data_IF_219602854274
#
_entry.id   IF_219602854274
#
_cell.length_a   1.000
_cell.length_b   1.000
_cell.length_c   1.000
_cell.angle_alpha   90.00
_cell.angle_beta   90.00
_cell.angle_gamma   90.00
#
_symmetry.space_group_name_H-M   'P 1'
#
loop_
_entity.id
_entity.type
_entity.pdbx_description
1 polymer ?
#
# COMPACT_ATOMS: atom_id res chain seq x y z
N UNK A 1 -11.10 8.08 20.15
CA UNK A 1 -11.15 9.42 19.57
C UNK A 1 -11.89 9.77 18.07
N UNK A 2 -12.62 10.16 17.90
CA UNK A 2 -13.16 10.73 16.45
C UNK A 2 -12.55 11.02 15.74
N UNK A 3 -11.97 10.43 14.49
CA UNK A 3 -11.22 10.87 12.97
C UNK A 3 -11.91 12.18 12.55
N UNK A 4 -11.58 13.14 12.57
CA UNK A 4 -12.71 14.22 11.91
C UNK A 4 -13.09 13.73 10.36
N UNK A 5 -14.03 12.89 9.95
CA UNK A 5 -14.82 12.18 9.28
C UNK A 5 -15.93 13.37 8.61
N UNK A 6 -15.52 14.91 8.92
CA UNK A 6 -16.63 15.85 8.30
C UNK A 6 -15.99 16.61 7.97
N UNK A 7 -14.35 16.44 7.89
CA UNK A 7 -13.39 17.98 7.22
C UNK A 7 -12.90 17.24 6.05
N UNK A 8 -13.23 17.59 4.65
CA UNK A 8 -12.74 17.73 3.64
C UNK A 8 -11.66 18.46 3.29
N UNK A 9 -10.67 17.93 2.89
CA UNK A 9 -9.33 18.83 2.39
C UNK A 9 -9.29 18.73 1.17
N UNK A 10 -9.75 19.91 0.28
CA UNK A 10 -9.80 19.42 -1.48
C UNK A 10 -8.50 20.39 -1.87
N UNK A 11 -7.32 19.69 -2.36
CA UNK A 11 -6.21 19.48 -2.81
C UNK A 11 -6.08 20.24 -4.38
N UNK A 12 -7.61 20.20 -4.79
CA UNK A 12 -7.38 20.15 -6.46
C UNK A 12 -9.03 20.83 -6.40
N UNK A 13 -9.40 22.23 -6.96
CA UNK A 13 -11.07 22.51 -7.31
C UNK A 13 -10.77 23.40 -8.90
N UNK A 14 -12.19 23.10 -9.48
CA UNK A 14 -11.71 24.22 -10.48
C UNK A 14 -13.30 23.51 -10.92
N UNK A 15 -13.57 25.45 -10.95
CA UNK A 15 -14.87 25.81 -11.13
C UNK A 15 -15.21 26.28 -12.76
N UNK A 16 -16.37 25.78 -13.45
CA UNK A 16 -16.49 26.73 -14.51
C UNK A 16 -18.43 26.88 -14.59
N UNK A 17 -18.43 28.21 -14.50
CA UNK A 17 -20.02 28.55 -14.81
C UNK A 17 -20.85 27.57 -16.20
N UNK A 18 -22.28 27.66 -15.77
CA UNK A 18 -22.82 26.85 -17.20
C UNK A 18 -23.77 27.68 -17.32
N UNK A 19 -24.21 28.43 -16.61
CA UNK A 19 -25.56 29.57 -16.98
C UNK A 19 -25.13 30.88 -16.26
N UNK A 20 -26.01 31.76 -16.46
CA UNK A 20 -26.11 33.00 -15.67
C UNK A 20 -27.23 33.02 -14.83
N UNK A 21 -27.85 33.59 -14.25
CA UNK A 21 -28.82 33.43 -12.98
C UNK A 21 -30.42 33.52 -13.68
N UNK A 22 -31.26 33.04 -13.65
CA UNK A 22 -32.16 33.03 -14.70
C UNK A 22 -33.23 31.85 -13.99
N UNK A 23 -34.00 31.50 -14.70
CA UNK A 23 -35.46 30.54 -14.82
C UNK A 23 -35.32 29.35 -15.68
N UNK A 24 -35.37 28.24 -15.12
CA UNK A 24 -35.46 27.32 -16.26
C UNK A 24 -36.78 26.01 -16.09
N UNK A 25 -37.22 26.38 -17.79
CA UNK A 25 -38.85 26.10 -17.40
C UNK A 25 -38.49 24.64 -18.16
N UNK A 26 -37.21 24.45 -19.01
CA UNK A 26 -37.18 23.40 -20.11
C UNK A 26 -35.71 22.35 -19.78
N UNK A 27 -35.60 21.27 -20.03
CA UNK A 27 -34.42 20.43 -20.11
C UNK A 27 -33.74 21.06 -20.99
N UNK A 28 -32.26 21.24 -20.38
CA UNK A 28 -31.24 22.05 -21.01
C UNK A 28 -30.11 21.48 -20.73
N UNK A 29 -29.22 20.95 -21.60
CA UNK A 29 -27.68 20.36 -21.55
C UNK A 29 -26.85 21.58 -21.67
N UNK A 30 -25.54 21.46 -21.14
CA UNK A 30 -24.93 22.36 -20.47
C UNK A 30 -23.25 22.16 -20.88
N UNK A 31 -22.82 21.78 -21.95
CA UNK A 31 -21.57 21.44 -22.57
C UNK A 31 -20.61 22.21 -21.21
N UNK A 32 -19.45 21.15 -20.71
CA UNK A 32 -18.69 21.93 -19.93
C UNK A 32 -16.89 20.95 -20.28
N UNK A 33 -16.05 21.77 -20.51
CA UNK A 33 -14.73 21.29 -20.79
C UNK A 33 -13.78 21.97 -19.76
N UNK A 34 -13.27 20.63 -19.21
CA UNK A 34 -11.85 21.47 -18.02
C UNK A 34 -10.27 20.80 -18.95
N UNK A 35 -9.73 22.00 -19.68
CA UNK A 35 -8.48 21.91 -20.02
C UNK A 35 -6.87 21.41 -19.65
N UNK A 36 -6.86 21.61 -18.80
CA UNK A 36 -5.57 21.33 -17.51
C UNK A 36 -6.15 21.16 -16.81
N UNK A 37 -6.30 19.95 -16.27
CA UNK A 37 -6.81 19.17 -14.90
C UNK A 37 -5.44 18.53 -14.26
N UNK A 38 -5.41 18.94 -12.75
CA UNK A 38 -4.08 18.35 -12.60
C UNK A 38 -4.74 17.43 -11.86
N UNK A 39 -4.33 15.97 -12.05
CA UNK A 39 -4.40 14.73 -11.22
C UNK A 39 -3.35 13.90 -10.71
N UNK A 40 -2.87 14.78 -9.80
CA UNK A 40 -1.77 13.88 -9.57
C UNK A 40 -1.05 13.13 -8.87
N UNK A 41 -2.47 12.42 -7.80
CA UNK A 41 -2.83 11.53 -7.01
C UNK A 41 -3.58 10.66 -7.64
N UNK A 42 -3.43 8.98 -7.00
CA UNK A 42 -4.19 8.28 -7.84
C UNK A 42 -5.63 8.35 -6.78
N UNK A 43 -6.44 7.46 -7.37
CA UNK A 43 -8.07 7.62 -6.41
C UNK A 43 -7.69 6.12 -5.40
N UNK A 44 -7.37 6.70 -4.10
CA UNK A 44 -7.63 5.68 -2.88
C UNK A 44 -8.20 5.58 -1.84
N UNK A 45 -8.97 4.41 -1.93
CA UNK A 45 -9.85 4.33 -0.32
C UNK A 45 -9.45 3.21 0.76
N UNK A 46 -8.73 3.44 1.27
CA UNK A 46 -7.72 3.54 2.51
C UNK A 46 -8.80 2.63 4.01
N UNK A 47 -8.46 3.03 4.96
CA UNK A 47 -8.95 2.35 6.21
C UNK A 47 -8.89 3.92 6.70
N UNK A 48 -8.36 5.06 6.99
CA UNK A 48 -7.93 6.42 7.51
C UNK A 48 -8.21 7.14 6.82
N UNK A 49 -8.16 7.09 5.74
CA UNK A 49 -7.68 7.94 4.52
C UNK A 49 -8.43 7.41 2.96
N UNK A 50 -9.40 8.53 2.36
CA UNK A 50 -9.99 8.53 0.97
C UNK A 50 -9.51 9.58 0.30
N UNK A 51 -9.04 9.07 -0.73
CA UNK A 51 -8.83 9.87 -1.87
C UNK A 51 -9.90 10.08 -2.97
N UNK A 52 -10.80 11.38 -3.23
CA UNK A 52 -11.43 10.97 -4.38
C UNK A 52 -11.56 11.76 -4.87
N UNK A 53 -11.71 11.66 -6.75
CA UNK A 53 -12.25 13.05 -7.26
C UNK A 53 -13.92 12.65 -7.98
N UNK A 54 -14.16 13.66 -8.06
CA UNK A 54 -16.11 14.13 -8.35
C UNK A 54 -15.71 15.24 -8.91
N UNK A 55 -17.09 15.03 -9.68
CA UNK A 55 -17.82 16.35 -10.59
C UNK A 55 -19.06 16.35 -9.91
N UNK A 56 -19.12 18.08 -9.27
CA UNK A 56 -20.20 18.45 -8.20
C UNK A 56 -20.43 19.42 -9.30
N UNK A 57 -21.97 18.64 -9.93
CA UNK A 57 -22.76 20.04 -10.48
C UNK A 57 -23.61 21.00 -8.86
N UNK A 58 -23.81 22.08 -9.50
CA UNK A 58 -24.34 22.95 -8.39
C UNK A 58 -25.59 23.80 -9.07
N UNK A 59 -26.82 23.86 -8.88
CA UNK A 59 -27.76 24.62 -8.75
C UNK A 59 -28.20 25.56 -7.65
N UNK A 60 -27.82 26.76 -7.69
CA UNK A 60 -28.17 27.84 -6.98
C UNK A 60 -29.95 27.91 -7.00
N UNK A 61 -30.15 28.35 -5.91
CA UNK A 61 -31.90 28.65 -5.85
C UNK A 61 -32.19 29.48 -5.11
N UNK A 62 -32.80 30.87 -5.27
CA UNK A 62 -33.31 32.07 -4.24
C UNK A 62 -33.79 31.38 -2.81
N UNK A 63 -35.24 30.57 -3.49
CA UNK A 63 -36.01 30.01 -2.17
C UNK A 63 -35.98 28.98 -1.83
N UNK A 64 -34.95 28.08 -2.10
CA UNK A 64 -34.83 26.76 -1.38
C UNK A 64 -33.18 26.83 -1.39
N UNK A 65 -33.25 25.61 -0.73
CA UNK A 65 -31.62 25.29 -0.79
C UNK A 65 -31.11 24.65 -2.05
N UNK A 66 -29.27 24.48 -1.94
CA UNK A 66 -29.16 24.73 -3.49
C UNK A 66 -28.93 22.91 -4.10
N UNK A 67 -29.67 22.79 -5.14
CA UNK A 67 -29.32 21.04 -5.59
C UNK A 67 -27.72 21.11 -5.85
N UNK A 68 -27.32 19.85 -5.62
CA UNK A 68 -25.85 19.43 -5.78
C UNK A 68 -25.83 17.61 -6.12
N UNK A 69 -25.63 17.49 -7.10
CA UNK A 69 -25.09 16.05 -7.64
C UNK A 69 -23.76 16.30 -7.72
N UNK A 70 -23.63 14.76 -7.26
CA UNK A 70 -22.16 14.23 -7.46
C UNK A 70 -22.16 13.39 -8.51
N UNK A 71 -20.77 13.25 -9.08
CA UNK A 71 -20.35 12.23 -10.13
C UNK A 71 -18.62 11.53 -9.42
N UNK A 72 -18.78 10.69 -8.52
CA UNK A 72 -17.27 9.87 -8.83
C UNK A 72 -16.54 9.38 -9.73
N UNK A 73 -15.60 9.83 -10.05
CA UNK A 73 -14.35 9.06 -10.45
C UNK A 73 -13.79 8.47 -10.62
N UNK A 74 -12.28 7.39 -10.96
CA UNK A 74 -11.43 7.16 -10.75
C UNK A 74 -10.26 7.63 -11.37
N UNK A 75 -8.90 8.03 -10.96
CA UNK A 75 -7.72 8.45 -11.50
C UNK A 75 -6.83 7.55 -11.15
N UNK A 76 -6.07 7.02 -12.36
CA UNK A 76 -5.09 5.87 -12.79
C UNK A 76 -3.72 6.33 -12.98
N UNK A 77 -2.42 6.44 -12.12
CA UNK A 77 -1.70 7.45 -13.04
C UNK A 77 -0.55 6.50 -13.32
N UNK A 78 -0.58 5.82 -14.62
CA UNK A 78 0.92 5.00 -14.97
C UNK A 78 1.80 5.78 -15.03
N UNK A 79 2.59 4.51 -13.92
CA UNK A 79 4.07 4.69 -13.85
C UNK A 79 4.98 4.03 -15.10
N UNK A 80 5.94 4.14 -15.59
CA UNK A 80 6.69 3.07 -16.01
C UNK A 80 7.37 2.48 -15.60
N UNK A 81 7.70 1.11 -15.72
CA UNK A 81 8.73 0.34 -14.97
C UNK A 81 9.72 1.28 -14.68
N UNK A 82 10.56 0.79 -13.25
CA UNK A 82 11.77 1.48 -13.27
C UNK A 82 12.58 1.18 -14.33
N UNK A 83 13.71 1.95 -14.79
CA UNK A 83 14.79 1.60 -15.84
C UNK A 83 15.90 0.81 -15.05
N UNK A 84 16.02 0.76 -13.79
CA UNK A 84 16.86 -0.29 -12.85
C UNK A 84 15.90 -0.53 -11.90
N UNK A 85 16.04 -2.12 -11.42
CA UNK A 85 15.51 -3.12 -10.79
C UNK A 85 16.24 -4.16 -10.46
N UNK A 86 16.83 -3.85 -9.19
CA UNK A 86 17.95 -4.48 -8.41
C UNK A 86 16.97 -5.80 -7.57
N UNK A 87 17.95 -6.81 -7.10
CA UNK A 87 17.78 -7.48 -6.75
C UNK A 87 17.34 -6.78 -4.78
N UNK A 88 16.39 -7.36 -4.07
CA UNK A 88 16.89 -7.32 -2.72
C UNK A 88 17.58 -9.11 -1.89
N UNK A 89 18.02 -8.45 -1.23
CA UNK A 89 18.76 -9.03 -0.58
C UNK A 89 18.76 -8.69 1.23
N UNK A 90 18.25 -9.85 2.08
CA UNK A 90 18.30 -9.84 3.39
C UNK A 90 18.33 -10.74 4.12
N UNK A 91 19.44 -10.31 5.37
CA UNK A 91 19.18 -11.66 5.95
C UNK A 91 18.79 -10.70 7.50
N UNK A 92 18.38 -12.54 8.11
CA UNK A 92 18.06 -12.08 9.76
C UNK A 92 18.85 -13.00 10.39
N UNK A 93 19.10 -12.81 11.37
CA UNK A 93 20.23 -13.37 12.33
C UNK A 93 20.08 -13.78 13.84
N UNK A 94 20.27 -14.68 14.23
CA UNK A 94 20.52 -14.42 15.73
C UNK A 94 22.10 -14.99 16.09
N UNK A 95 22.68 -14.78 17.05
CA UNK A 95 24.27 -14.73 16.96
C UNK A 95 24.47 -16.61 17.56
N UNK A 96 25.33 -16.93 16.64
CA UNK A 96 25.30 -18.60 16.62
C UNK A 96 24.14 -19.69 17.07
N UNK A 97 22.80 -19.46 16.49
CA UNK A 97 21.57 -20.07 16.78
C UNK A 97 20.75 -20.10 15.67
N UNK A 98 21.01 -18.66 14.75
CA UNK A 98 19.77 -19.03 13.09
C UNK A 98 20.76 -17.50 12.48
N UNK A 99 20.46 -18.10 11.33
CA UNK A 99 21.11 -17.20 9.97
C UNK A 99 20.50 -17.50 8.38
N UNK A 100 19.49 -17.04 8.06
CA UNK A 100 18.58 -16.60 7.22
C UNK A 100 19.08 -15.55 5.84
N UNK A 101 18.80 -15.69 4.65
CA UNK A 101 19.09 -14.89 3.68
C UNK A 101 17.56 -14.86 2.73
N UNK A 102 17.39 -13.68 2.73
CA UNK A 102 15.98 -13.59 1.81
C UNK A 102 16.83 -12.84 0.79
N UNK A 103 16.52 -13.72 -0.58
CA UNK A 103 16.62 -12.85 -2.10
C UNK A 103 15.81 -12.97 -2.75
N UNK A 104 15.08 -11.45 -3.16
CA UNK A 104 14.11 -11.31 -4.66
C UNK A 104 14.82 -10.69 -6.04
N UNK A 105 14.18 -11.28 -6.45
CA UNK A 105 14.55 -10.88 -7.86
C UNK A 105 14.74 -9.24 -7.96
N UNK A 106 13.38 -8.29 -7.62
CA UNK A 106 13.23 -7.29 -7.98
C UNK A 106 13.07 -6.79 -6.58
N UNK A 107 13.26 -5.24 -6.71
CA UNK A 107 12.67 -4.58 -5.23
C UNK A 107 11.31 -3.79 -5.85
N UNK A 108 11.09 -3.71 -7.06
CA UNK A 108 9.91 -2.90 -7.48
C UNK A 108 8.85 -4.07 -7.92
N UNK A 109 7.63 -4.37 -8.09
CA UNK A 109 6.61 -5.08 -8.57
C UNK A 109 5.72 -4.10 -9.11
N UNK A 110 5.22 -4.68 -10.25
CA UNK A 110 3.43 -4.31 -10.50
C UNK A 110 3.01 -5.36 -10.20
N UNK A 111 1.32 -4.45 -10.28
CA UNK A 111 0.08 -5.51 -9.81
C UNK A 111 -0.25 -6.66 -10.29
N UNK A 112 0.25 -6.97 -11.39
CA UNK A 112 0.48 -8.13 -12.04
C UNK A 112 1.54 -9.42 -11.79
N UNK A 113 2.54 -9.16 -11.36
CA UNK A 113 3.93 -9.23 -11.73
C UNK A 113 3.83 -10.58 -10.30
N UNK A 114 5.15 -11.37 -10.68
CA UNK A 114 5.49 -12.24 -9.86
C UNK A 114 6.51 -12.40 -9.32
N UNK A 115 6.66 -12.54 -7.75
CA UNK A 115 7.61 -12.14 -7.02
C UNK A 115 8.42 -13.73 -7.25
N UNK A 116 9.63 -13.37 -7.65
CA UNK A 116 10.37 -14.36 -7.52
C UNK A 116 11.44 -14.52 -6.37
N UNK A 117 11.63 -15.62 -5.62
CA UNK A 117 13.01 -15.21 -4.28
C UNK A 117 13.24 -16.69 -3.97
N UNK A 118 14.43 -16.75 -3.10
CA UNK A 118 15.25 -18.10 -2.63
C UNK A 118 15.46 -17.49 -1.34
N UNK A 119 14.71 -18.45 -0.22
CA UNK A 119 15.12 -18.47 1.13
C UNK A 119 16.46 -19.60 1.23
N UNK A 120 18.03 -18.98 1.99
CA UNK A 120 18.86 -19.60 2.08
C UNK A 120 19.03 -19.76 3.76
N UNK A 121 19.33 -20.75 4.03
CA UNK A 121 19.98 -21.43 5.74
C UNK A 121 21.16 -21.50 5.75
N UNK A 122 21.64 -20.41 6.22
CA UNK A 122 23.08 -20.12 6.38
C UNK A 122 23.24 -21.13 7.70
N UNK A 123 22.65 -20.76 8.90
CA UNK A 123 23.19 -21.61 10.29
C UNK A 123 21.62 -21.55 11.00
N UNK A 124 21.16 -23.49 11.07
CA UNK A 124 20.08 -23.65 11.77
C UNK A 124 20.38 -24.37 12.87
N UNK A 125 20.42 -23.82 14.62
CA UNK A 125 20.63 -24.41 15.69
C UNK A 125 19.89 -24.67 16.38
N UNK A 126 18.42 -24.09 16.09
CA UNK A 126 17.05 -23.61 16.71
C UNK A 126 16.42 -24.61 15.83
N UNK A 127 14.97 -25.21 16.21
CA UNK A 127 14.01 -25.69 15.61
C UNK A 127 12.60 -25.14 15.40
N UNK A 128 13.00 -24.47 14.21
CA UNK A 128 11.65 -23.97 13.64
C UNK A 128 10.40 -24.45 13.60
N UNK A 129 9.36 -23.76 14.16
CA UNK A 129 7.88 -24.81 13.82
C UNK A 129 6.90 -24.08 12.84
N UNK A 130 7.16 -23.20 12.09
CA UNK A 130 6.38 -23.06 11.38
C UNK A 130 6.80 -21.60 10.82
N UNK A 131 6.98 -21.35 9.18
CA UNK A 131 7.83 -20.13 8.59
C UNK A 131 6.72 -19.92 7.42
N UNK A 132 5.88 -18.94 7.65
CA UNK A 132 5.20 -18.01 7.14
C UNK A 132 5.61 -16.69 6.39
N UNK A 133 5.71 -16.38 4.86
CA UNK A 133 5.42 -15.40 4.00
C UNK A 133 4.00 -14.64 4.27
N UNK A 134 4.47 -12.97 4.83
CA UNK A 134 3.08 -12.77 4.65
C UNK A 134 3.51 -10.89 3.54
N UNK A 135 2.35 -11.09 2.74
CA UNK A 135 2.28 -9.94 1.91
C UNK A 135 1.48 -8.73 2.81
N UNK A 136 2.00 -7.63 3.98
CA UNK A 136 1.31 -6.46 4.31
C UNK A 136 1.10 -5.27 3.59
N UNK A 137 0.16 -4.54 3.50
CA UNK A 137 -0.17 -3.02 3.41
C UNK A 137 0.01 -2.43 4.80
N UNK A 138 0.68 -1.39 4.55
CA UNK A 138 1.08 -0.25 5.79
C UNK A 138 0.17 0.92 5.32
N UNK A 139 -0.54 1.70 6.04
CA UNK A 139 -1.05 2.83 5.77
C UNK A 139 -0.58 3.14 7.25
N UNK A 140 -0.18 4.63 6.47
CA UNK A 140 0.12 6.08 7.27
C UNK A 140 -0.39 6.94 6.86
N UNK A 141 -1.17 7.26 8.29
CA UNK A 141 -2.16 9.30 7.95
C UNK A 141 -1.80 9.78 9.55
N UNK A 142 -1.60 10.96 8.92
CA UNK A 142 -1.15 12.28 9.86
C UNK A 142 0.04 12.29 9.57
N UNK A 143 0.65 13.19 10.53
CA UNK A 143 1.99 14.24 10.38
C UNK A 143 2.45 14.12 12.13
N UNK A 144 3.56 14.44 11.95
CA UNK A 144 4.58 14.39 13.36
C UNK A 144 3.81 13.60 14.92
N UNK A 145 3.59 13.77 15.58
CA UNK A 145 2.87 13.49 16.94
C UNK A 145 1.68 12.60 16.71
N UNK A 146 1.01 13.14 15.88
CA UNK A 146 -0.31 12.55 15.46
C UNK A 146 -0.52 11.84 14.48
N UNK A 147 0.91 10.53 14.22
CA UNK A 147 0.94 9.95 12.99
C UNK A 147 -0.03 8.45 13.56
N UNK A 148 -0.60 8.16 12.65
CA UNK A 148 -1.65 6.59 13.03
C UNK A 148 -1.14 5.94 11.69
N UNK A 149 -0.58 4.77 11.98
CA UNK A 149 -0.37 3.33 11.32
C UNK A 149 -0.89 2.32 11.44
N UNK A 150 -1.69 2.35 10.11
CA UNK A 150 -2.46 0.43 9.99
C UNK A 150 -1.90 -0.48 8.93
N UNK A 151 -1.63 -1.36 9.91
CA UNK A 151 -1.21 -2.49 9.23
C UNK A 151 -2.16 -3.76 8.78
N UNK A 152 -2.40 -4.32 7.63
CA UNK A 152 -3.34 -5.17 6.64
C UNK A 152 -2.58 -6.67 6.22
N UNK A 153 -2.44 -7.31 7.05
CA UNK A 153 -2.54 -8.45 5.68
C UNK A 153 -3.17 -8.99 4.92
N UNK A 154 -2.40 -8.37 3.76
CA UNK A 154 -2.81 -8.77 2.53
C UNK A 154 -3.01 -10.10 1.57
N UNK A 155 -1.68 -10.97 1.85
CA UNK A 155 -1.74 -12.38 1.64
C UNK A 155 -0.84 -12.78 2.37
N UNK A 156 -0.88 -14.17 2.40
CA UNK A 156 -0.16 -15.01 3.96
C UNK A 156 0.06 -16.43 3.32
N UNK A 157 1.31 -16.98 3.03
CA UNK A 157 2.00 -17.88 2.45
C UNK A 157 2.86 -19.17 3.17
N UNK A 158 2.17 -20.24 3.84
CA UNK A 158 2.89 -21.14 4.33
C UNK A 158 4.15 -21.77 3.97
N UNK A 159 5.53 -21.21 3.87
CA UNK A 159 6.21 -21.92 3.00
C UNK A 159 6.98 -23.36 3.38
N UNK A 160 6.94 -23.67 5.04
CA UNK A 160 7.20 -24.58 5.63
C UNK A 160 6.95 -25.03 6.92
N UNK A 161 6.23 -26.39 7.02
CA UNK A 161 6.01 -27.54 7.90
C UNK A 161 7.12 -28.29 8.40
N UNK A 162 8.19 -27.89 9.16
CA UNK A 162 9.36 -28.59 9.67
C UNK A 162 10.85 -27.87 9.42
N UNK A 163 11.49 -28.66 10.08
CA UNK A 163 13.06 -28.19 10.51
C UNK A 163 14.18 -28.11 9.74
N UNK A 164 14.22 -26.38 8.62
CA UNK A 164 15.33 -26.67 7.96
C UNK A 164 16.88 -27.29 7.90
N UNK A 165 17.63 -27.83 7.20
CA UNK A 165 19.25 -27.82 7.55
C UNK A 165 19.95 -26.80 7.30
N UNK A 166 21.18 -26.80 7.70
CA UNK A 166 22.30 -25.79 7.29
C UNK A 166 22.54 -26.45 5.66
N UNK A 167 22.42 -25.33 4.57
CA UNK A 167 22.82 -25.16 3.41
C UNK A 167 21.62 -25.44 2.35
N UNK A 168 19.77 -25.74 3.37
CA UNK A 168 18.66 -25.59 2.25
C UNK A 168 18.52 -24.76 1.51
N UNK A 169 17.53 -24.60 0.68
CA UNK A 169 17.38 -23.65 0.10
C UNK A 169 16.44 -23.60 -0.43
N UNK A 170 15.01 -22.57 -0.28
CA UNK A 170 13.42 -22.97 -0.67
C UNK A 170 13.16 -21.79 -1.63
N UNK A 171 12.79 -21.97 -3.16
CA UNK A 171 12.83 -21.10 -3.89
C UNK A 171 10.90 -20.75 -3.64
N UNK A 172 10.92 -19.39 -3.74
CA UNK A 172 9.88 -18.55 -3.23
C UNK A 172 9.20 -18.40 -4.98
N UNK A 173 7.75 -18.24 -5.37
CA UNK A 173 7.00 -17.72 -6.35
C UNK A 173 6.16 -17.47 -5.98
N UNK A 174 5.97 -16.39 -5.84
CA UNK A 174 4.46 -15.85 -5.54
C UNK A 174 3.29 -14.53 -6.12
N UNK A 175 2.60 -14.86 -6.99
CA UNK A 175 1.18 -14.25 -7.91
C UNK A 175 0.90 -12.64 -6.98
N UNK A 176 1.38 -11.59 -7.49
CA UNK A 176 0.39 -10.70 -7.10
C UNK A 176 -0.79 -10.42 -7.75
N UNK A 177 -2.07 -11.45 -7.61
CA UNK A 177 -3.50 -11.14 -7.93
C UNK A 177 -4.08 -10.67 -7.08
N UNK A 178 -4.01 -9.19 -6.94
CA UNK A 178 -4.96 -8.28 -6.49
C UNK A 178 -5.84 -7.55 -7.70
N UNK A 179 -7.08 -8.53 -7.47
CA UNK A 179 -8.17 -8.07 -7.75
C UNK A 179 -8.07 -6.78 -7.75
N UNK A 180 -8.55 -5.51 -8.45
CA UNK A 180 -9.02 -3.95 -8.60
C UNK A 180 -9.80 -4.16 -8.27
N UNK A 181 -10.82 -4.26 -7.35
CA UNK A 181 -11.66 -3.75 -6.06
C UNK A 181 -11.55 -1.94 -5.90
N UNK A 182 -11.47 -1.34 -6.81
CA UNK A 182 -10.92 0.06 -6.84
C UNK A 182 -10.23 0.42 -5.80
N UNK A 183 -9.02 -0.56 -5.09
CA UNK A 183 -7.84 -0.27 -4.27
C UNK A 183 -6.74 -0.15 -5.33
N UNK A 184 -6.12 1.27 -5.28
CA UNK A 184 -4.64 1.39 -5.97
C UNK A 184 -3.69 1.29 -4.96
N UNK A 185 -3.15 0.27 -4.83
CA UNK A 185 -1.65 0.17 -4.12
C UNK A 185 -0.81 -0.10 -4.41
N UNK A 186 0.16 0.44 -4.28
CA UNK A 186 1.44 1.26 -4.48
C UNK A 186 1.96 -0.26 -3.49
N UNK A 187 2.53 -1.20 -4.30
CA UNK A 187 2.95 -2.09 -3.14
C UNK A 187 4.33 -1.31 -3.02
N UNK A 188 4.43 -0.76 -2.27
CA UNK A 188 5.71 -0.78 -1.02
C UNK A 188 5.86 -1.66 -0.26
N UNK A 189 6.60 -2.93 -0.56
CA UNK A 189 7.05 -4.34 0.35
C UNK A 189 7.97 -2.94 1.52
N UNK A 190 6.96 -2.71 2.36
CA UNK A 190 7.33 -2.09 3.49
C UNK A 190 8.16 -3.47 4.37
N UNK A 191 9.45 -3.03 4.00
CA UNK A 191 10.69 -3.73 4.31
C UNK A 191 11.28 -2.91 5.49
N UNK A 192 10.34 -1.90 6.41
CA UNK A 192 10.96 -1.26 7.04
C UNK A 192 9.84 -1.32 7.98
N UNK A 193 10.90 -2.21 9.13
CA UNK A 193 10.53 -1.71 10.59
C UNK A 193 9.63 -3.11 11.00
N UNK A 194 8.58 -4.06 10.29
CA UNK A 194 7.47 -4.85 10.07
C UNK A 194 8.36 -6.04 10.47
N UNK A 195 9.25 -6.27 9.85
CA UNK A 195 9.83 -8.18 9.61
C UNK A 195 10.49 -8.23 11.28
N UNK A 196 10.85 -7.64 12.27
CA UNK A 196 11.04 -7.75 13.15
C UNK A 196 9.98 -8.80 14.09
N UNK A 197 8.94 -8.05 14.25
CA UNK A 197 7.58 -8.52 14.62
C UNK A 197 6.73 -9.58 14.01
N UNK A 198 7.17 -10.14 12.77
CA UNK A 198 6.76 -11.28 11.90
C UNK A 198 7.82 -12.63 11.93
N UNK A 199 9.15 -12.25 12.47
CA UNK A 199 9.90 -13.21 12.45
C UNK A 199 9.85 -13.56 14.14
N UNK A 200 9.58 -12.73 14.85
CA UNK A 200 8.90 -13.27 16.52
C UNK A 200 7.98 -13.91 16.93
N UNK A 201 7.39 -13.66 15.53
CA UNK A 201 5.92 -15.12 15.43
C UNK A 201 6.53 -16.31 15.38
N UNK A 202 7.65 -16.35 14.42
CA UNK A 202 8.55 -17.88 14.27
C UNK A 202 8.99 -18.18 15.26
N UNK A 203 8.99 -17.56 16.30
CA UNK A 203 10.73 -17.81 17.84
C UNK A 203 9.79 -18.14 18.64
N UNK A 204 10.33 -19.01 19.58
CA UNK A 204 9.72 -19.14 21.38
C UNK A 204 9.60 -18.13 21.89
N UNK A 205 9.03 -17.82 23.30
CA UNK A 205 9.40 -16.99 23.90
C UNK A 205 10.03 -16.45 24.21
N UNK A 206 11.07 -17.56 24.74
CA UNK A 206 12.34 -17.54 25.29
C UNK A 206 13.49 -17.02 24.07
N UNK A 207 13.60 -16.83 22.75
CA UNK A 207 14.49 -16.15 22.29
C UNK A 207 14.37 -15.11 21.76
N UNK A 208 13.26 -14.79 22.12
CA UNK A 208 12.87 -13.29 21.37
C UNK A 208 13.94 -11.81 21.75
N UNK A 209 15.03 -12.20 22.86
CA UNK A 209 14.91 -11.18 23.16
C UNK A 209 16.91 -10.74 22.44
N UNK A 210 16.91 -11.44 21.52
CA UNK A 210 18.93 -11.37 20.77
C UNK A 210 19.01 -11.38 19.27
N UNK A 211 17.44 -11.22 19.08
CA UNK A 211 17.69 -11.06 17.13
C UNK A 211 18.20 -9.60 16.74
N UNK A 212 19.25 -9.98 15.80
CA UNK A 212 19.96 -8.84 15.12
C UNK A 212 19.38 -8.22 13.61
N UNK A 213 18.53 -7.85 13.44
CA UNK A 213 18.13 -7.17 11.73
C UNK A 213 19.28 -6.19 11.46
N UNK A 214 20.17 -6.59 10.37
CA UNK A 214 20.83 -5.35 9.32
C UNK A 214 19.87 -5.15 8.28
N UNK A 215 19.82 -3.66 8.86
CA UNK A 215 18.35 -2.79 8.08
C UNK A 215 19.34 -2.32 6.81
N UNK A 216 19.26 -3.55 5.69
CA UNK A 216 18.79 -2.93 3.72
C UNK A 216 17.88 -1.96 3.57
N UNK A 217 18.56 -0.55 4.30
CA UNK A 217 17.69 0.56 3.91
C UNK A 217 17.77 0.17 2.03
N UNK A 218 16.19 0.48 1.74
CA UNK A 218 15.90 0.84 0.40
C UNK A 218 14.83 1.68 0.82
N UNK A 219 15.02 2.90 1.37
CA UNK A 219 14.06 3.91 1.31
C UNK A 219 13.98 4.51 -0.10
N UNK A 220 12.45 4.15 -0.16
CA UNK A 220 11.70 4.92 -1.13
C UNK A 220 11.10 6.06 -0.35
N UNK A 221 12.05 7.04 -0.62
CA UNK A 221 11.74 8.34 -0.60
C UNK A 221 9.81 8.80 -1.29
N UNK A 222 9.13 9.15 -0.57
CA UNK A 222 8.17 9.89 -1.27
C UNK A 222 9.07 11.44 -1.59
#
# INVERSE_FOLDING_TARGET
MYSDKGNFYDFTSLVRELDVPGELYERKTYPFEFSTVEMPYETYNGVNVRLRYVLKVTINRGYAGSIMEYQDFVVWNYTPPPPINNSIKMEVGIEDCLHIEFEYNKSKYHLKDVIIGKIYFLLVRIKLKNMDLEIRRRESTGSGANTHVETETLAKYELMDGAPVRGESIPIRLFILFSLSGKSFVLLLILEGDWFEGINSWLEPSLKGGMLANRGYSTCLF
#
